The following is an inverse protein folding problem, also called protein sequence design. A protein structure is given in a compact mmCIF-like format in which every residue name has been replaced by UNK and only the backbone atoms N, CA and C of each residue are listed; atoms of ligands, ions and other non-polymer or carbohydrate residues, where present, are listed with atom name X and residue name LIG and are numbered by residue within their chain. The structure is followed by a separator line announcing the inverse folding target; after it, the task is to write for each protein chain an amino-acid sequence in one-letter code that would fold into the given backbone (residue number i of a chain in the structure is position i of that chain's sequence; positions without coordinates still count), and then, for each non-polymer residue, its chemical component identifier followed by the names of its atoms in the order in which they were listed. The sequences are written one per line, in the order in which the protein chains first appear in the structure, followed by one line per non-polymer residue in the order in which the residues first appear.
data_IF_702321967763
#
_entry.id   IF_702321967763
#
_cell.length_a   1.000
_cell.length_b   1.000
_cell.length_c   1.000
_cell.angle_alpha   90.00
_cell.angle_beta   90.00
_cell.angle_gamma   90.00
#
_symmetry.space_group_name_H-M   'P 1'
#
loop_
_entity.id
_entity.type
_entity.pdbx_description
1 polymer ?
#
# COMPACT_ATOMS: atom_id res chain seq x y z
N UNK A 1 -4.87 19.96 6.44
CA UNK A 1 -6.17 20.27 6.00
C UNK A 1 -6.78 19.02 5.53
N UNK A 2 -6.52 18.01 3.92
CA UNK A 2 -6.55 17.11 3.82
C UNK A 2 -7.49 15.74 4.89
N UNK A 3 -6.58 15.53 5.95
CA UNK A 3 -6.57 14.78 6.65
C UNK A 3 -8.00 15.02 7.81
N UNK A 4 -7.65 15.85 8.20
CA UNK A 4 -8.65 16.72 9.04
C UNK A 4 -10.34 16.69 8.50
N UNK A 5 -9.99 16.78 6.94
CA UNK A 5 -11.59 16.69 6.19
C UNK A 5 -12.40 15.24 6.21
N UNK A 6 -11.83 14.58 6.80
CA UNK A 6 -12.40 13.27 6.82
C UNK A 6 -13.37 13.03 8.27
N UNK A 7 -13.15 14.59 9.12
CA UNK A 7 -13.99 14.50 10.10
C UNK A 7 -15.01 15.24 10.46
N UNK A 8 -15.48 15.77 9.06
CA UNK A 8 -16.40 16.76 8.70
C UNK A 8 -18.15 15.55 8.71
N UNK A 9 -18.80 15.66 9.12
CA UNK A 9 -20.01 14.92 9.37
C UNK A 9 -20.73 14.48 8.27
N UNK A 10 -20.77 15.32 6.85
CA UNK A 10 -21.01 14.96 6.14
C UNK A 10 -19.99 15.24 4.70
N UNK A 11 -20.42 14.39 3.74
CA UNK A 11 -19.11 14.66 2.83
C UNK A 11 -19.42 16.12 1.70
N UNK A 12 -20.66 17.01 1.97
CA UNK A 12 -20.82 18.01 1.75
C UNK A 12 -20.35 18.89 2.24
N UNK A 13 -20.60 18.91 3.99
CA UNK A 13 -19.24 20.16 4.72
C UNK A 13 -18.09 19.52 4.61
N UNK A 14 -17.67 18.45 4.25
CA UNK A 14 -16.05 17.98 3.72
C UNK A 14 -15.78 18.98 2.23
N UNK A 15 -16.61 19.47 1.51
CA UNK A 15 -16.17 20.04 0.25
C UNK A 15 -16.43 21.42 0.30
N UNK A 16 -16.99 21.48 1.23
CA UNK A 16 -16.94 22.95 1.96
C UNK A 16 -15.61 23.82 2.44
N UNK A 17 -15.26 22.76 3.23
CA UNK A 17 -13.68 23.09 4.27
C UNK A 17 -12.71 23.89 3.28
N UNK A 18 -12.48 25.25 2.98
CA UNK A 18 -11.57 25.28 2.03
C UNK A 18 -10.06 24.99 2.63
N UNK A 19 -8.97 24.58 1.38
CA UNK A 19 -7.71 24.40 1.95
C UNK A 19 -7.00 25.28 1.64
N UNK A 20 -6.78 26.43 2.72
CA UNK A 20 -5.98 27.73 3.21
C UNK A 20 -5.07 27.51 4.16
N UNK A 21 -4.27 28.55 4.53
CA UNK A 21 -3.40 28.55 5.62
C UNK A 21 -4.41 28.80 7.05
N UNK A 22 -5.52 29.50 6.78
CA UNK A 22 -6.69 29.65 8.12
C UNK A 22 -5.96 28.18 8.90
N UNK A 23 -6.40 26.99 9.00
CA UNK A 23 -5.66 25.94 9.46
C UNK A 23 -4.46 26.23 10.49
N UNK A 24 -3.27 26.84 9.87
CA UNK A 24 -2.09 27.03 10.70
C UNK A 24 -1.76 27.25 11.71
N UNK A 25 -2.95 28.53 11.97
CA UNK A 25 -3.27 29.40 13.83
C UNK A 25 -3.81 28.54 14.24
N UNK A 26 -4.54 27.32 14.15
CA UNK A 26 -4.84 26.47 15.05
C UNK A 26 -4.42 25.07 15.26
N UNK A 27 -3.31 25.57 15.08
CA UNK A 27 -2.20 24.19 15.25
C UNK A 27 -0.99 24.89 15.62
N UNK A 28 -0.20 24.68 17.03
CA UNK A 28 1.11 24.44 17.14
C UNK A 28 1.94 23.39 17.22
N UNK A 29 2.52 24.16 16.02
CA UNK A 29 3.79 22.90 15.38
C UNK A 29 4.95 23.45 16.54
N UNK A 30 5.81 21.92 17.24
CA UNK A 30 7.02 22.10 17.73
C UNK A 30 7.75 20.96 17.12
N UNK A 31 9.20 21.91 16.61
CA UNK A 31 10.24 20.91 15.76
C UNK A 31 10.87 20.24 17.15
N UNK A 32 11.46 19.24 16.78
CA UNK A 32 12.30 18.53 18.07
C UNK A 32 14.16 19.44 17.35
N UNK A 33 14.38 19.30 18.39
CA UNK A 33 16.07 20.06 17.99
C UNK A 33 16.73 19.70 16.95
N UNK A 34 18.07 20.75 16.55
CA UNK A 34 18.29 20.60 15.26
C UNK A 34 18.89 19.26 15.10
N UNK A 35 19.24 18.55 14.24
CA UNK A 35 20.24 17.38 13.90
C UNK A 35 19.29 16.13 13.90
N UNK A 36 18.15 16.34 13.70
CA UNK A 36 17.45 15.17 13.12
C UNK A 36 16.96 15.20 11.63
N UNK A 37 16.42 13.78 11.70
CA UNK A 37 15.84 13.81 9.97
C UNK A 37 14.81 14.58 9.58
N UNK A 38 14.02 15.65 10.79
CA UNK A 38 13.44 16.44 10.21
C UNK A 38 13.84 17.87 10.48
N UNK A 39 14.55 17.97 10.83
CA UNK A 39 15.44 19.41 11.45
C UNK A 39 17.01 19.29 11.27
N UNK A 40 17.40 18.72 10.05
CA UNK A 40 18.50 18.54 9.26
C UNK A 40 19.49 19.87 9.51
N UNK A 41 20.97 19.27 9.50
CA UNK A 41 22.03 21.08 9.70
C UNK A 41 22.88 20.28 8.36
N UNK A 42 22.57 21.65 7.28
CA UNK A 42 23.60 21.67 6.80
C UNK A 42 24.82 21.36 6.95
N UNK A 43 25.83 20.21 5.80
CA UNK A 43 25.33 19.57 4.72
C UNK A 43 24.63 18.08 4.63
N UNK A 44 23.68 17.97 5.22
CA UNK A 44 23.25 16.93 5.40
C UNK A 44 21.79 16.41 4.30
N UNK A 45 22.23 15.49 4.08
CA UNK A 45 21.30 15.18 2.47
C UNK A 45 19.57 15.18 2.84
N UNK A 46 18.68 16.01 1.79
CA UNK A 46 17.47 15.89 1.75
C UNK A 46 16.89 15.83 0.63
N UNK A 47 16.98 14.95 -0.25
CA UNK A 47 16.47 14.72 -1.15
C UNK A 47 15.09 14.07 -1.55
N UNK A 48 15.50 12.82 -0.41
CA UNK A 48 14.30 11.58 -0.16
C UNK A 48 13.52 12.27 0.85
N UNK A 49 13.36 13.73 1.45
CA UNK A 49 12.71 14.04 2.06
C UNK A 49 10.96 14.44 1.76
N UNK A 50 10.32 13.69 0.96
CA UNK A 50 8.94 13.55 0.60
C UNK A 50 8.45 12.66 1.34
N UNK A 51 9.06 11.16 1.73
CA UNK A 51 8.81 9.97 2.40
C UNK A 51 8.84 10.62 3.56
N UNK A 52 9.49 11.15 4.41
CA UNK A 52 9.08 11.50 5.93
C UNK A 52 8.27 12.49 6.22
N UNK A 53 7.88 13.28 5.05
CA UNK A 53 6.70 14.35 5.30
C UNK A 53 5.56 13.26 4.72
N UNK A 54 5.49 12.52 4.29
CA UNK A 54 4.63 11.02 3.91
C UNK A 54 4.07 10.37 5.01
N UNK A 55 5.21 9.82 5.49
CA UNK A 55 5.17 9.22 6.98
C UNK A 55 4.44 10.00 8.26
N UNK A 56 4.68 11.56 8.13
CA UNK A 56 4.29 12.29 9.57
C UNK A 56 2.42 12.12 9.12
N UNK A 57 2.19 12.39 8.07
CA UNK A 57 0.92 12.32 7.57
C UNK A 57 0.20 10.94 8.43
N UNK A 58 0.89 10.05 7.80
CA UNK A 58 0.36 8.80 8.52
C UNK A 58 0.75 8.69 9.64
N UNK A 59 1.39 9.24 10.33
CA UNK A 59 1.21 9.11 11.88
C UNK A 59 0.05 10.19 12.22
N UNK A 60 0.07 11.45 11.76
CA UNK A 60 -1.29 12.03 12.49
C UNK A 60 -2.65 11.54 12.20
N UNK A 61 -2.51 11.01 10.97
CA UNK A 61 -3.83 10.35 10.83
C UNK A 61 -3.74 9.38 11.70
N UNK A 62 -3.16 8.65 11.88
CA UNK A 62 -3.18 7.21 13.10
C UNK A 62 -3.22 7.78 14.48
N UNK A 63 -2.82 9.19 14.79
CA UNK A 63 -3.17 10.03 16.10
C UNK A 63 -4.45 10.59 15.80
N UNK A 64 -5.16 10.58 14.87
CA UNK A 64 -6.71 11.41 15.12
C UNK A 64 -6.89 9.96 15.01
N UNK A 65 -6.60 9.19 14.31
CA UNK A 65 -7.95 8.13 14.19
C UNK A 65 -8.04 7.50 15.97
N UNK A 66 -7.26 6.86 16.39
CA UNK A 66 -7.40 7.59 17.95
C UNK A 66 -8.20 7.74 18.59
N UNK A 67 -8.08 9.38 18.41
CA UNK A 67 -8.79 10.26 19.02
C UNK A 67 -10.42 10.64 18.95
N UNK A 68 -10.50 9.81 17.72
CA UNK A 68 -11.87 9.40 17.29
C UNK A 68 -12.52 8.04 17.39
N UNK A 69 -11.75 7.17 17.98
CA UNK A 69 -12.33 5.76 18.02
C UNK A 69 -12.26 4.61 16.18
N UNK A 70 -11.35 5.32 16.08
CA UNK A 70 -11.24 4.89 14.39
C UNK A 70 -12.60 4.93 13.37
N UNK A 71 -13.00 6.47 13.81
CA UNK A 71 -13.90 7.85 12.98
C UNK A 71 -12.60 8.07 11.89
N UNK A 72 -11.85 7.16 11.04
CA UNK A 72 -10.92 7.60 10.42
C UNK A 72 -10.48 6.57 9.51
N UNK A 73 -10.26 6.81 8.07
CA UNK A 73 -9.73 5.70 7.51
C UNK A 73 -8.00 5.31 7.75
N UNK A 74 -7.72 3.83 7.25
CA UNK A 74 -6.90 3.07 7.92
C UNK A 74 -5.58 3.62 6.62
N UNK A 75 -4.15 3.56 7.24
CA UNK A 75 -3.32 3.85 6.50
C UNK A 75 -3.76 3.76 4.45
N UNK A 76 -2.87 4.53 4.03
CA UNK A 76 -2.39 4.53 2.70
C UNK A 76 -1.15 4.81 2.22
N UNK A 77 -1.32 4.57 0.55
CA UNK A 77 0.06 4.26 -0.47
C UNK A 77 0.38 6.24 0.14
N UNK A 78 1.96 6.23 -0.72
CA UNK A 78 2.97 7.30 -0.67
C UNK A 78 3.42 7.29 -1.85
N UNK A 79 4.03 8.14 -1.97
CA UNK A 79 4.72 8.47 -3.59
C UNK A 79 6.00 7.86 -3.92
N UNK A 80 6.46 7.49 -4.96
CA UNK A 80 7.35 6.02 -5.13
C UNK A 80 7.46 6.41 -6.34
N UNK A 81 8.67 6.27 -7.26
CA UNK A 81 8.95 6.47 -8.20
C UNK A 81 10.36 5.13 -8.86
N UNK A 82 9.61 4.59 -9.56
CA UNK A 82 10.64 3.24 -10.27
C UNK A 82 11.13 3.59 -11.72
N UNK A 83 12.01 2.99 -12.18
CA UNK A 83 12.20 3.39 -13.37
C UNK A 83 13.62 2.04 -14.04
N UNK A 84 13.44 2.22 -15.14
CA UNK A 84 15.21 1.96 -15.75
C UNK A 84 15.27 2.79 -16.83
N UNK A 85 16.79 2.73 -16.82
CA UNK A 85 17.50 2.97 -17.87
C UNK A 85 19.13 2.32 -18.21
N UNK A 86 19.81 3.20 -19.39
CA UNK A 86 20.38 2.30 -20.17
C UNK A 86 20.46 3.37 -21.74
N UNK A 87 20.99 2.31 -22.78
CA UNK A 87 20.88 2.88 -23.87
C UNK A 87 19.84 2.57 -24.86
N UNK A 88 19.42 2.93 -25.61
CA UNK A 88 17.90 2.89 -26.77
C UNK A 88 18.71 1.83 -27.67
N UNK A 89 17.86 1.40 -28.56
CA UNK A 89 18.18 0.65 -29.81
C UNK A 89 18.95 1.76 -31.02
N UNK A 90 19.08 2.68 -30.45
CA UNK A 90 19.87 3.34 -31.77
C UNK A 90 21.08 3.77 -30.70
N UNK A 91 21.43 3.86 -29.34
CA UNK A 91 22.60 3.51 -28.79
C UNK A 91 22.59 4.99 -28.28
N UNK A 92 20.86 5.50 -27.92
CA UNK A 92 21.47 7.24 -26.91
C UNK A 92 20.59 7.08 -25.94
N UNK A 93 21.45 7.10 -24.53
CA UNK A 93 20.62 7.45 -23.24
C UNK A 93 19.43 7.63 -23.19
N UNK A 94 19.11 7.16 -22.41
CA UNK A 94 17.25 7.02 -21.93
C UNK A 94 17.03 6.82 -20.28
N UNK A 95 16.09 7.30 -19.56
CA UNK A 95 15.77 7.26 -18.47
C UNK A 95 14.29 7.35 -18.33
N UNK A 96 13.64 6.31 -18.41
CA UNK A 96 12.59 6.01 -17.79
C UNK A 96 11.61 5.70 -16.55
N UNK A 97 11.51 7.09 -16.29
CA UNK A 97 10.93 6.96 -14.64
C UNK A 97 9.20 6.99 -14.26
N UNK A 98 8.44 5.83 -13.77
CA UNK A 98 7.39 6.30 -13.77
C UNK A 98 6.81 6.25 -12.30
N UNK A 99 6.11 7.35 -11.59
CA UNK A 99 4.99 7.30 -10.40
C UNK A 99 3.85 6.21 -10.70
N UNK A 100 4.04 4.83 -9.56
CA UNK A 100 2.80 4.09 -9.73
C UNK A 100 2.06 4.27 -8.26
N UNK A 101 0.94 4.57 -8.07
CA UNK A 101 0.02 4.74 -7.15
C UNK A 101 -0.01 3.45 -6.25
N UNK A 102 -1.33 3.14 -4.93
CA UNK A 102 -1.33 2.02 -5.31
C UNK A 102 -2.49 2.30 -4.00
N UNK A 103 -2.47 1.37 -2.80
CA UNK A 103 -4.20 0.82 -2.20
C UNK A 103 -4.49 2.64 -1.06
N UNK A 104 -5.52 3.03 -1.10
CA UNK A 104 -6.22 4.06 -0.29
C UNK A 104 -6.45 3.26 1.30
N UNK A 105 -6.40 3.45 1.95
CA UNK A 105 -6.87 2.88 3.63
C UNK A 105 -8.57 2.62 3.25
N UNK A 106 -8.50 1.66 4.17
CA UNK A 106 -10.36 1.45 4.40
C UNK A 106 -10.69 2.44 5.24
N UNK A 107 -11.91 2.33 4.37
CA UNK A 107 -12.72 4.18 5.64
C UNK A 107 -14.02 2.83 5.90
N UNK A 108 -14.06 3.83 7.39
CA UNK A 108 -15.43 3.27 8.50
C UNK A 108 -16.45 3.23 7.81
N UNK A 109 -16.52 3.15 6.70
CA UNK A 109 -18.04 3.20 5.99
C UNK A 109 -17.71 2.69 4.28
N UNK A 110 -16.70 2.70 3.72
CA UNK A 110 -16.81 2.20 3.02
C UNK A 110 -14.64 1.65 2.30
N UNK A 111 -14.71 0.28 1.10
CA UNK A 111 -13.88 -0.13 1.10
C UNK A 111 -12.46 0.85 0.84
N UNK A 112 -10.93 0.90 0.50
CA UNK A 112 -10.33 1.94 0.21
C UNK A 112 -10.14 1.96 -1.41
N UNK A 113 -9.90 2.94 -2.18
CA UNK A 113 -9.65 2.92 -3.60
C UNK A 113 -8.71 1.79 -4.09
N UNK A 114 -8.90 1.48 -5.25
CA UNK A 114 -7.85 0.73 -5.15
C UNK A 114 -6.61 1.81 -6.51
N UNK A 115 -5.22 1.49 -6.31
CA UNK A 115 -4.53 2.31 -7.43
C UNK A 115 -4.66 3.75 -7.26
N UNK A 116 -4.75 4.22 -5.90
CA UNK A 116 -4.71 5.81 -6.36
C UNK A 116 -3.51 6.37 -6.25
N UNK A 117 -3.47 7.69 -7.09
CA UNK A 117 -1.84 8.50 -6.93
C UNK A 117 -2.94 9.62 -5.96
N UNK A 118 -1.96 9.97 -4.76
CA UNK A 118 -1.90 10.91 -3.80
C UNK A 118 -1.48 12.53 -4.22
N UNK A 119 -0.70 12.30 -5.55
CA UNK A 119 -0.03 13.75 -6.05
C UNK A 119 -1.71 14.22 -7.21
N UNK A 120 -1.99 14.83 -7.06
CA UNK A 120 -2.73 15.92 -7.51
C UNK A 120 -2.62 15.58 -9.18
N UNK A 121 -3.53 15.13 -9.76
CA UNK A 121 -3.33 14.98 -11.23
C UNK A 121 -2.01 14.17 -11.96
N UNK A 122 -2.12 13.47 -11.10
CA UNK A 122 -1.08 11.95 -11.41
C UNK A 122 -1.26 10.79 -11.60
N UNK A 123 -1.02 10.32 -13.09
CA UNK A 123 -1.55 9.73 -13.43
C UNK A 123 -0.47 8.39 -14.25
N UNK A 124 -0.39 6.97 -13.97
CA UNK A 124 0.07 5.51 -14.53
C UNK A 124 0.84 6.51 -16.13
N UNK A 125 1.78 6.01 -16.55
CA UNK A 125 2.34 5.76 -18.28
C UNK A 125 1.73 5.13 -18.93
N UNK A 126 1.17 5.48 -20.22
CA UNK A 126 0.34 4.25 -21.17
C UNK A 126 1.25 3.83 -21.87
N UNK A 127 1.08 2.24 -21.58
CA UNK A 127 1.98 0.83 -21.80
C UNK A 127 2.82 1.38 -23.63
N UNK A 128 1.28 1.34 -24.35
CA UNK A 128 1.92 1.88 -25.98
C UNK A 128 2.72 3.20 -26.03
N UNK A 129 2.66 4.64 -25.49
CA UNK A 129 3.61 4.93 -25.14
C UNK A 129 4.97 4.66 -24.62
N UNK A 130 4.95 4.25 -23.36
CA UNK A 130 6.36 3.51 -22.95
C UNK A 130 7.01 2.53 -24.00
N UNK A 131 6.33 1.35 -24.57
CA UNK A 131 7.09 0.61 -25.11
C UNK A 131 7.31 0.90 -26.56
N UNK A 132 6.67 2.25 -27.27
CA UNK A 132 7.00 3.09 -28.39
C UNK A 132 8.63 3.60 -28.09
N UNK A 133 9.17 4.16 -26.68
CA UNK A 133 9.93 5.33 -26.35
C UNK A 133 11.09 3.79 -25.94
N UNK A 134 11.30 3.23 -25.40
CA UNK A 134 12.05 2.31 -24.13
C UNK A 134 12.46 0.81 -24.69
N UNK A 135 13.43 0.53 -25.04
CA UNK A 135 13.52 -1.13 -24.85
C UNK A 135 13.32 -1.84 -24.01
N UNK A 136 12.12 -2.06 -23.99
CA UNK A 136 11.33 -2.96 -23.28
C UNK A 136 9.75 -3.63 -23.83
N UNK A 137 8.83 -4.42 -22.89
CA UNK A 137 7.74 -4.85 -23.19
C UNK A 137 6.98 -4.97 -21.80
N UNK A 138 6.24 -4.12 -21.69
CA UNK A 138 4.84 -4.19 -20.42
C UNK A 138 4.62 -5.84 -20.60
N UNK A 139 4.16 -6.83 -19.91
CA UNK A 139 4.20 -7.94 -19.60
C UNK A 139 2.49 -8.00 -19.21
N UNK A 140 2.54 -7.89 -17.90
CA UNK A 140 1.61 -7.15 -17.07
C UNK A 140 1.34 -5.62 -16.83
N UNK A 141 0.38 -5.40 -16.62
CA UNK A 141 -0.48 -4.40 -15.97
C UNK A 141 -1.82 -4.49 -15.10
N UNK A 142 -1.68 -4.35 -13.96
CA UNK A 142 -3.07 -4.75 -13.26
C UNK A 142 -2.72 -4.55 -11.71
N UNK A 143 -4.36 -4.72 -10.93
CA UNK A 143 -4.10 -4.93 -9.67
C UNK A 143 -3.39 -5.75 -9.15
N UNK A 144 -2.50 -5.21 -7.86
CA UNK A 144 -1.98 -6.49 -7.26
C UNK A 144 -2.79 -7.33 -6.50
N UNK A 145 -2.98 -8.43 -7.23
CA UNK A 145 -4.34 -9.36 -5.44
C UNK A 145 -3.79 -9.57 -4.72
N UNK A 146 -4.57 -9.63 -3.63
CA UNK A 146 -4.16 -9.98 -2.01
C UNK A 146 -3.52 -8.93 -1.82
N UNK A 147 -3.31 -7.63 -1.87
CA UNK A 147 -2.41 -6.11 -1.54
C UNK A 147 -3.06 -5.75 -0.40
N UNK A 148 -4.20 -5.41 -0.67
CA UNK A 148 -5.02 -4.44 -0.08
C UNK A 148 -5.24 -5.48 1.53
N UNK A 149 -5.05 -4.36 2.69
CA UNK A 149 -5.29 -5.35 3.92
C UNK A 149 -6.68 -5.24 4.48
N UNK A 150 -7.00 -6.68 4.68
CA UNK A 150 -8.03 -7.24 4.93
C UNK A 150 -8.59 -6.34 6.05
N UNK A 151 -9.60 -6.50 5.97
CA UNK A 151 -11.14 -5.67 7.30
C UNK A 151 -12.39 -6.03 6.64
N UNK A 152 -13.52 -5.14 7.61
CA UNK A 152 -14.80 -5.38 7.26
C UNK A 152 -14.60 -4.73 6.29
N UNK A 153 -14.23 -3.29 5.92
CA UNK A 153 -13.35 -2.51 4.62
C UNK A 153 -12.42 -2.73 4.57
N UNK A 154 -12.16 -3.27 3.30
CA UNK A 154 -11.07 -3.56 2.80
C UNK A 154 -10.22 -2.52 2.70
N UNK A 155 -8.54 -2.66 2.37
CA UNK A 155 -7.52 -1.50 2.24
C UNK A 155 -7.66 -1.84 0.54
N UNK A 156 -7.43 -0.84 -0.52
CA UNK A 156 -7.37 -0.67 -1.96
C UNK A 156 -6.20 -1.61 -1.82
N UNK A 157 -6.17 -1.81 -3.14
CA UNK A 157 -5.07 -2.82 -3.68
C UNK A 157 -4.16 -1.59 -4.79
N UNK A 158 -2.71 -2.02 -4.78
CA UNK A 158 -1.84 -1.71 -5.58
C UNK A 158 -1.68 -2.32 -6.74
N UNK A 159 -0.89 -1.48 -7.66
CA UNK A 159 -0.51 -1.84 -8.97
C UNK A 159 0.55 -3.41 -9.00
N UNK A 160 0.25 -4.25 -10.20
CA UNK A 160 1.48 -5.22 -10.51
C UNK A 160 1.85 -4.99 -12.14
N UNK A 161 3.09 -4.82 -11.85
CA UNK A 161 3.60 -4.25 -13.24
C UNK A 161 4.96 -4.98 -13.63
N UNK A 162 4.80 -5.91 -14.61
CA UNK A 162 5.76 -6.97 -15.19
C UNK A 162 6.09 -6.04 -16.51
N UNK A 163 7.57 -5.88 -16.47
CA UNK A 163 8.67 -4.86 -17.57
C UNK A 163 9.92 -5.80 -18.06
N UNK A 164 9.42 -6.65 -19.27
CA UNK A 164 10.75 -7.48 -19.75
C UNK A 164 11.62 -6.52 -20.81
N UNK A 165 12.63 -6.88 -20.18
CA UNK A 165 13.92 -5.72 -20.74
C UNK A 165 13.97 -6.22 -22.25
N UNK A 166 14.34 -5.71 -23.29
CA UNK A 166 14.61 -6.21 -24.35
C UNK A 166 16.55 -5.85 -24.87
N UNK A 167 17.00 -5.03 -23.93
CA UNK A 167 18.48 -4.91 -24.08
C UNK A 167 18.76 -4.75 -22.57
N UNK A 168 20.02 -4.74 -22.18
CA UNK A 168 20.70 -5.07 -20.75
C UNK A 168 20.50 -3.27 -20.23
N UNK A 169 19.88 -3.32 -19.53
CA UNK A 169 20.06 -1.81 -18.79
C UNK A 169 20.25 -1.99 -17.26
N UNK A 170 19.73 -0.97 -16.23
CA UNK A 170 19.93 -0.74 -15.10
C UNK A 170 18.43 -0.22 -14.21
N UNK A 171 18.05 -0.77 -13.34
CA UNK A 171 17.16 -0.71 -12.60
C UNK A 171 17.42 0.02 -11.90
N UNK A 172 16.28 1.12 -10.88
CA UNK A 172 16.24 1.91 -10.35
C UNK A 172 14.82 2.16 -9.01
N UNK A 173 15.08 2.58 -8.17
CA UNK A 173 13.85 2.48 -7.13
C UNK A 173 13.86 3.40 -6.11
N UNK A 174 13.12 5.04 -6.12
CA UNK A 174 13.56 5.58 -5.01
C UNK A 174 12.15 4.90 -4.66
N UNK A 175 11.51 3.86 -3.36
CA UNK A 175 10.37 3.68 -2.70
C UNK A 175 10.31 3.20 -1.43
N UNK A 176 9.30 3.46 -0.40
CA UNK A 176 9.57 3.35 1.01
C UNK A 176 8.29 2.36 0.63
N UNK A 177 7.87 1.94 2.02
CA UNK A 177 6.83 0.88 2.30
C UNK A 177 7.10 -0.50 2.11
N UNK A 178 8.69 -0.71 1.87
CA UNK A 178 8.77 -2.15 1.98
C UNK A 178 8.92 -3.09 2.76
N UNK A 179 8.88 -2.34 4.11
CA UNK A 179 9.28 -3.50 5.69
C UNK A 179 7.94 -2.48 6.12
N UNK A 180 7.36 -1.75 6.59
CA UNK A 180 6.09 -1.22 7.07
C UNK A 180 4.87 -1.07 6.17
N UNK A 181 4.84 -1.76 5.60
CA UNK A 181 3.21 -1.11 5.29
C UNK A 181 2.42 -0.30 5.74
N UNK A 182 1.27 -0.52 4.71
CA UNK A 182 0.28 0.47 5.16
C UNK A 182 -0.56 0.13 6.77
N UNK A 183 -0.70 0.51 7.72
CA UNK A 183 -1.16 0.18 8.48
C UNK A 183 -2.92 0.22 9.14
N UNK A 184 -3.29 -1.44 9.08
CA UNK A 184 -5.00 -1.48 9.39
C UNK A 184 -5.02 -1.11 10.62
N UNK A 185 -6.66 -0.71 10.92
CA UNK A 185 -7.25 0.17 11.76
C UNK A 185 -8.43 -0.60 12.69
N UNK A 186 -8.40 -0.55 13.62
CA UNK A 186 -9.99 -1.17 14.78
C UNK A 186 -10.37 -2.97 14.43
N UNK A 187 -9.18 -3.53 14.12
CA UNK A 187 -8.94 -4.92 14.31
C UNK A 187 -8.87 -5.21 12.30
N UNK A 188 -8.99 -4.55 11.85
CA UNK A 188 -8.24 -4.38 9.89
C UNK A 188 -6.62 -4.35 10.25
N UNK A 189 -6.21 -5.50 9.06
CA UNK A 189 -4.87 -5.73 8.94
C UNK A 189 -3.94 -4.55 7.90
N UNK A 190 -2.58 -5.13 7.90
CA UNK A 190 -2.15 -4.12 7.63
C UNK A 190 -1.81 -4.85 5.88
N UNK A 191 -1.87 -3.84 5.31
CA UNK A 191 -1.77 -4.08 3.46
C UNK A 191 -0.33 -4.72 3.28
N UNK A 192 -0.34 -5.35 2.17
CA UNK A 192 1.44 -6.02 1.87
C UNK A 192 2.40 -4.76 1.47
N UNK A 193 3.50 -5.44 1.84
CA UNK A 193 4.30 -4.23 1.40
C UNK A 193 4.57 -3.68 -0.12
N UNK A 194 5.45 -3.31 -0.56
CA UNK A 194 6.11 -2.55 -1.79
C UNK A 194 7.00 -3.40 -1.93
N UNK A 195 6.90 -4.49 -3.46
CA UNK A 195 8.28 -5.18 -3.74
C UNK A 195 8.44 -5.22 -4.69
N UNK A 196 10.00 -5.37 -5.10
CA UNK A 196 10.08 -5.56 -6.18
C UNK A 196 10.70 -6.40 -6.92
N UNK A 197 10.94 -7.60 -7.57
CA UNK A 197 11.34 -8.71 -7.77
C UNK A 197 11.88 -9.12 -9.75
N UNK A 198 13.27 -8.99 -9.43
CA UNK A 198 13.67 -9.72 -10.72
C UNK A 198 14.02 -10.68 -11.17
N UNK A 199 13.17 -11.41 -12.40
CA UNK A 199 13.34 -12.69 -13.03
C UNK A 199 12.24 -13.55 -11.96
N UNK A 200 11.37 -13.13 -12.14
CA UNK A 200 10.36 -14.26 -10.87
C UNK A 200 9.79 -15.34 -11.39
N UNK A 201 10.30 -16.66 -11.25
CA UNK A 201 10.26 -18.07 -11.10
C UNK A 201 11.35 -18.52 -12.32
N UNK A 202 12.20 -17.20 -12.64
CA UNK A 202 13.70 -17.14 -13.72
C UNK A 202 14.83 -17.82 -12.70
N UNK A 203 16.06 -18.02 -13.68
CA UNK A 203 17.10 -18.88 -12.97
C UNK A 203 17.44 -17.63 -12.53
N UNK A 204 17.70 -16.62 -12.32
CA UNK A 204 18.12 -15.13 -11.84
C UNK A 204 17.81 -14.16 -10.86
N UNK A 205 15.94 -15.06 -10.16
CA UNK A 205 15.22 -14.15 -9.48
C UNK A 205 16.11 -13.71 -8.11
N UNK A 206 15.64 -12.60 -8.00
CA UNK A 206 16.41 -11.96 -6.91
C UNK A 206 15.31 -10.57 -6.48
N UNK A 207 15.01 -10.66 -5.29
CA UNK A 207 14.55 -8.92 -4.99
C UNK A 207 15.46 -7.89 -4.64
N UNK A 208 15.25 -6.81 -5.06
CA UNK A 208 15.65 -5.59 -4.89
C UNK A 208 15.13 -4.58 -4.02
N UNK A 209 15.95 -3.96 -3.44
CA UNK A 209 16.08 -2.91 -2.16
C UNK A 209 14.75 -1.77 -2.83
N UNK A 210 13.93 -1.09 -2.37
CA UNK A 210 12.92 -0.51 -2.22
C UNK A 210 13.86 0.90 -2.69
N UNK A 211 15.13 1.73 -2.22
CA UNK A 211 16.00 2.44 -2.48
C UNK A 211 17.21 1.72 -3.24
N UNK A 212 16.93 1.60 -3.81
CA UNK A 212 18.32 1.08 -5.03
C UNK A 212 18.94 1.61 -6.35
N UNK A 213 19.87 1.92 -6.72
CA UNK A 213 20.39 2.25 -8.03
C UNK A 213 21.33 1.57 -8.87
N UNK A 214 21.13 1.40 -10.17
CA UNK A 214 22.13 0.73 -11.29
C UNK A 214 22.18 -0.73 -10.63
N UNK A 215 21.16 -0.80 -10.63
CA UNK A 215 20.66 -2.49 -10.62
C UNK A 215 20.92 -3.16 -11.90
N UNK A 216 21.72 -3.66 -12.06
CA UNK A 216 21.73 -4.72 -13.50
C UNK A 216 20.59 -5.82 -13.92
N UNK A 217 20.14 -5.47 -15.25
CA UNK A 217 19.33 -5.91 -15.60
C UNK A 217 19.54 -6.83 -17.27
N UNK A 218 19.36 -7.77 -17.39
CA UNK A 218 19.42 -8.38 -19.08
C UNK A 218 18.77 -8.39 -19.67
N UNK A 219 19.04 -7.97 -20.81
CA UNK A 219 17.54 -8.55 -21.90
C UNK A 219 17.07 -9.62 -21.65
N UNK A 220 15.76 -9.86 -21.84
CA UNK A 220 15.38 -11.15 -21.42
C UNK A 220 14.40 -11.03 -20.31
N UNK A 221 15.42 -10.70 -19.04
CA UNK A 221 14.99 -10.58 -17.69
C UNK A 221 13.13 -9.24 -17.80
N UNK A 222 12.83 -10.23 -16.66
CA UNK A 222 11.48 -9.30 -15.50
C UNK A 222 11.56 -8.72 -14.82
N UNK A 223 11.92 -7.54 -14.90
CA UNK A 223 10.92 -6.72 -13.51
C UNK A 223 9.55 -6.72 -13.30
N UNK A 224 9.41 -7.41 -11.80
CA UNK A 224 8.35 -7.27 -11.22
C UNK A 224 7.77 -6.27 -10.30
N UNK A 225 6.97 -5.42 -9.97
CA UNK A 225 6.99 -4.21 -9.69
C UNK A 225 5.59 -4.43 -9.05
N UNK A 226 5.21 -4.96 -7.32
CA UNK A 226 4.21 -4.39 -6.88
C UNK A 226 4.19 -3.41 -5.71
N UNK A 227 3.50 -2.42 -6.19
CA UNK A 227 3.03 -1.36 -5.60
C UNK A 227 2.28 -1.99 -3.97
N UNK A 228 2.41 -1.33 -3.25
CA UNK A 228 1.41 -1.51 -1.44
C UNK A 228 0.38 -1.41 -1.97
N UNK A 229 -0.56 -2.23 -0.96
CA UNK A 229 -2.42 -1.87 -0.76
C UNK A 229 -1.82 -1.38 0.66
N UNK A 230 -3.68 -0.29 0.74
CA UNK A 230 -3.92 0.17 1.81
C UNK A 230 -3.99 -0.81 2.96
N UNK A 231 -4.30 0.02 4.38
CA UNK A 231 -4.69 -0.93 5.08
C UNK A 231 -5.90 -1.30 5.69
N UNK A 232 -6.47 -2.06 6.17
CA UNK A 232 -8.15 -2.61 6.08
C UNK A 232 -8.58 -1.63 7.34
N UNK A 233 -9.98 -1.94 7.55
CA UNK A 233 -10.63 -1.10 8.46
C UNK A 233 -11.59 -2.13 9.19
N UNK A 234 -11.77 -2.52 10.30
CA UNK A 234 -12.89 -3.64 11.04
C UNK A 234 -12.00 -4.61 10.91
N UNK A 235 -13.01 -5.25 11.79
CA UNK A 235 -12.52 -6.97 11.52
C UNK A 235 -12.94 -7.86 10.61
N UNK A 236 -11.96 -8.38 9.49
CA UNK A 236 -12.07 -8.60 8.55
C UNK A 236 -13.49 -9.70 8.67
N UNK A 237 -13.72 -11.04 9.84
CA UNK A 237 -14.75 -12.02 9.65
C UNK A 237 -16.24 -11.11 9.81
N UNK A 238 -16.37 -9.73 9.51
CA UNK A 238 -17.24 -9.16 9.79
C UNK A 238 -17.90 -8.37 8.71
N UNK A 239 -16.96 -9.12 7.60
CA UNK A 239 -16.90 -8.60 6.21
C UNK A 239 -18.17 -9.24 5.58
N UNK A 240 -19.19 -9.01 5.09
CA UNK A 240 -20.16 -10.02 4.17
C UNK A 240 -19.70 -10.71 3.15
N UNK A 241 -20.07 -12.06 3.32
CA UNK A 241 -19.74 -13.19 2.31
C UNK A 241 -20.02 -12.74 1.10
N UNK A 242 -20.98 -12.20 0.27
CA UNK A 242 -21.18 -11.49 -0.77
C UNK A 242 -20.62 -10.22 -1.12
N UNK A 243 -19.89 -9.91 -0.44
CA UNK A 243 -18.63 -8.68 -0.93
C UNK A 243 -17.74 -9.31 -1.11
N UNK A 244 -16.88 -10.47 0.00
CA UNK A 244 -15.72 -11.31 -0.03
C UNK A 244 -16.00 -12.18 -1.64
N UNK A 245 -17.12 -12.69 -2.23
CA UNK A 245 -17.54 -13.63 -3.35
C UNK A 245 -17.07 -12.28 -4.22
N UNK A 246 -17.94 -11.33 -4.78
CA UNK A 246 -17.61 -10.09 -5.46
C UNK A 246 -16.21 -9.80 -5.65
N UNK A 247 -15.02 -9.53 -4.80
CA UNK A 247 -13.83 -9.45 -4.49
C UNK A 247 -12.83 -10.66 -5.12
N UNK A 248 -13.17 -11.98 -4.89
CA UNK A 248 -13.19 -12.60 -6.09
C UNK A 248 -13.43 -13.02 -7.08
N UNK A 249 -14.33 -12.83 -7.85
CA UNK A 249 -15.33 -11.86 -9.18
C UNK A 249 -14.30 -11.30 -9.48
N UNK A 250 -13.66 -9.95 -9.11
CA UNK A 250 -13.08 -9.14 -9.28
C UNK A 250 -11.58 -9.15 -9.39
N UNK A 251 -10.86 -10.62 -8.73
CA UNK A 251 -9.95 -10.74 -8.50
C UNK A 251 -8.75 -9.77 -7.78
N UNK A 252 -9.33 -9.71 -6.89
CA UNK A 252 -9.03 -8.25 -5.73
C UNK A 252 -8.95 -9.64 -4.80
N UNK A 253 -9.12 -10.20 -4.60
CA UNK A 253 -9.19 -11.36 -3.44
C UNK A 253 -8.79 -12.83 -3.91
N UNK A 254 -8.09 -13.32 -3.64
CA UNK A 254 -7.68 -14.87 -4.13
C UNK A 254 -8.60 -15.90 -3.11
N UNK A 255 -8.83 -16.84 -3.73
CA UNK A 255 -9.62 -18.22 -2.75
C UNK A 255 -9.02 -18.33 -1.55
N UNK A 256 -7.48 -18.56 -1.89
CA UNK A 256 -6.85 -18.28 -0.33
C UNK A 256 -6.73 -17.22 0.50
N UNK A 257 -7.05 -16.31 -0.16
CA UNK A 257 -7.15 -14.59 0.58
C UNK A 257 -8.63 -14.78 1.12
N UNK A 258 -9.78 -15.09 0.48
CA UNK A 258 -10.67 -15.55 1.23
C UNK A 258 -10.71 -15.65 2.52
N UNK A 259 -10.11 -17.44 2.45
CA UNK A 259 -9.95 -17.90 3.29
C UNK A 259 -9.19 -17.65 4.21
N UNK A 260 -8.06 -17.01 4.47
CA UNK A 260 -7.02 -16.98 4.96
C UNK A 260 -7.51 -15.76 6.16
N UNK A 261 -7.92 -14.59 5.30
CA UNK A 261 -8.16 -12.92 5.55
C UNK A 261 -9.70 -13.16 6.15
N UNK A 262 -10.70 -13.77 5.83
CA UNK A 262 -11.80 -13.24 5.83
C UNK A 262 -12.67 -14.73 6.43
N UNK A 263 -11.93 -15.80 6.93
CA UNK A 263 -12.70 -16.82 7.31
C UNK A 263 -13.65 -17.85 6.19
N UNK A 264 -13.59 -16.92 4.69
CA UNK A 264 -14.63 -17.52 3.65
C UNK A 264 -14.12 -18.53 3.19
N UNK A 265 -15.17 -20.28 3.32
CA UNK A 265 -14.59 -21.21 2.33
C UNK A 265 -16.02 -20.98 1.16
N UNK A 266 -14.72 -20.92 -0.14
CA UNK A 266 -15.20 -21.34 -1.55
C UNK A 266 -15.23 -23.00 -1.91
N UNK A 267 -16.50 -22.77 -2.33
CA UNK A 267 -16.55 -24.39 -2.96
C UNK A 267 -15.97 -23.88 -4.55
N UNK A 268 -15.03 -24.32 -5.09
CA UNK A 268 -14.34 -24.24 -5.98
C UNK A 268 -15.44 -24.62 -7.40
N UNK A 269 -15.81 -24.42 -8.47
CA UNK A 269 -16.95 -24.52 -9.75
C UNK A 269 -16.42 -23.31 -10.85
N UNK A 270 -17.22 -23.13 -11.80
CA UNK A 270 -18.00 -22.47 -13.15
C UNK A 270 -18.11 -21.59 -12.42
N UNK A 271 -19.32 -21.66 -11.64
CA UNK A 271 -19.78 -20.40 -10.46
C UNK A 271 -19.51 -20.63 -9.01
N UNK A 272 -18.45 -19.66 -8.81
CA UNK A 272 -17.55 -20.17 -7.44
C UNK A 272 -19.03 -19.77 -6.47
N UNK A 273 -19.25 -20.57 -5.69
CA UNK A 273 -19.83 -20.64 -4.49
C UNK A 273 -19.26 -20.80 -3.35
N UNK A 274 -20.19 -20.37 -2.11
CA UNK A 274 -19.60 -20.20 -0.75
C UNK A 274 -20.34 -21.20 0.17
N UNK A 275 -18.90 -22.52 1.04
CA UNK A 275 -20.05 -23.55 1.94
C UNK A 275 -20.11 -22.33 3.46
N UNK A 276 -21.42 -22.17 3.19
CA UNK A 276 -21.94 -21.19 4.28
C UNK A 276 -22.01 -22.23 6.05
N UNK A 277 -21.62 -23.62 5.86
CA UNK A 277 -21.63 -24.26 7.36
C UNK A 277 -19.80 -23.81 7.32
N UNK A 278 -19.02 -24.89 6.59
CA UNK A 278 -17.60 -24.24 6.52
C UNK A 278 -17.60 -23.14 6.86
N UNK A 279 -17.66 -22.01 6.35
CA UNK A 279 -17.70 -20.60 6.78
C UNK A 279 -17.90 -19.94 7.72
N UNK A 280 -18.81 -20.64 8.36
CA UNK A 280 -19.37 -20.18 9.49
C UNK A 280 -17.91 -20.90 10.91
N UNK A 281 -17.87 -22.18 10.83
CA UNK A 281 -17.27 -22.77 11.50
C UNK A 281 -15.38 -22.39 11.81
N UNK A 282 -15.25 -21.92 10.38
CA UNK A 282 -14.12 -20.93 10.05
C UNK A 282 -13.97 -19.55 10.81
N UNK A 283 -15.10 -19.15 10.96
CA UNK A 283 -15.11 -18.08 11.58
C UNK A 283 -15.37 -17.72 13.34
N UNK A 284 -15.90 -19.08 13.67
CA UNK A 284 -16.00 -18.86 14.83
C UNK A 284 -14.42 -19.85 15.40
N UNK A 285 -13.81 -20.37 14.53
CA UNK A 285 -12.27 -20.97 15.37
C UNK A 285 -11.80 -19.69 15.12
N UNK A 286 -11.44 -18.86 13.75
CA UNK A 286 -10.91 -17.77 13.53
C UNK A 286 -10.61 -16.92 15.24
N UNK A 287 -12.03 -16.82 15.27
CA UNK A 287 -12.77 -15.53 16.45
C UNK A 287 -12.27 -16.44 18.27
N UNK A 288 -12.01 -17.62 18.23
CA UNK A 288 -11.52 -18.66 19.32
C UNK A 288 -10.13 -18.15 19.65
N UNK A 289 -9.38 -17.95 18.18
CA UNK A 289 -7.98 -18.22 18.80
C UNK A 289 -7.25 -16.44 18.78
N UNK A 290 -8.28 -15.62 18.47
CA UNK A 290 -7.81 -13.87 19.22
C UNK A 290 -7.80 -14.22 20.27
N UNK A 291 -6.72 -13.10 20.91
CA UNK A 291 -6.70 -12.70 22.21
C UNK A 291 -8.14 -12.09 22.67
N UNK A 292 -8.53 -11.41 23.89
CA UNK A 292 -9.04 -10.56 25.01
C UNK A 292 -9.10 -9.15 24.24
N UNK A 293 -7.45 -8.68 24.22
CA UNK A 293 -7.46 -7.72 23.35
C UNK A 293 -6.65 -7.28 22.43
N UNK A 294 -6.68 -6.84 21.12
CA UNK A 294 -6.33 -6.84 20.16
C UNK A 294 -5.62 -5.18 20.16
N UNK A 295 -4.16 -4.93 19.34
CA UNK A 295 -4.29 -3.85 18.85
C UNK A 295 -5.04 -2.66 18.26
N UNK A 296 -4.92 -1.72 18.46
CA UNK A 296 -6.00 -0.54 17.66
C UNK A 296 -5.36 -0.72 15.87
N UNK A 297 -3.84 -0.69 15.94
CA UNK A 297 -3.23 -0.88 15.00
C UNK A 297 -2.55 -2.03 14.52
N UNK A 298 -3.04 -2.83 13.25
CA UNK A 298 -2.12 -3.89 12.53
C UNK A 298 -1.21 -3.01 11.76
N UNK A 299 0.15 -3.11 12.23
CA UNK A 299 1.47 -2.70 11.18
C UNK A 299 1.98 -4.03 10.46
N UNK A 300 1.73 -4.98 10.36
CA UNK A 300 2.36 -6.12 9.80
C UNK A 300 3.46 -6.22 10.38
N UNK A 301 4.08 -7.93 9.68
CA UNK A 301 4.82 -8.43 10.46
C UNK A 301 6.29 -7.85 10.24
N UNK A 302 6.70 -6.55 9.14
CA UNK A 302 7.89 -5.38 9.60
C UNK A 302 7.61 -4.86 10.92
N UNK A 303 6.66 -4.16 11.23
CA UNK A 303 6.91 -3.81 12.43
C UNK A 303 7.36 -4.60 13.48
N UNK A 304 7.02 -5.83 13.76
CA UNK A 304 8.11 -6.89 14.91
C UNK A 304 9.69 -6.87 14.19
N UNK A 305 10.13 -6.56 13.05
CA UNK A 305 11.25 -6.82 12.54
C UNK A 305 12.25 -5.29 12.94
N UNK A 306 11.42 -4.49 13.27
CA UNK A 306 11.80 -2.78 13.55
C UNK A 306 11.92 -2.62 14.83
N UNK A 307 11.17 -3.35 15.78
CA UNK A 307 10.62 -3.12 17.14
C UNK A 307 11.51 -3.99 18.03
N UNK A 308 12.58 -4.86 17.53
CA UNK A 308 12.89 -6.09 18.29
C UNK A 308 12.28 -6.87 18.60
N UNK A 309 10.93 -7.77 17.79
CA UNK A 309 10.19 -8.37 17.65
C UNK A 309 8.86 -7.99 18.47
N UNK A 310 8.79 -7.04 18.94
CA UNK A 310 7.14 -6.59 19.56
C UNK A 310 6.28 -6.31 18.10
N UNK A 311 4.89 -7.00 18.10
CA UNK A 311 4.15 -6.67 17.15
C UNK A 311 2.99 -5.38 17.45
N UNK A 312 3.04 -5.40 18.05
CA UNK A 312 2.63 -3.82 19.02
C UNK A 312 3.31 -2.79 19.46
N UNK A 313 2.78 -1.50 19.44
CA UNK A 313 3.28 -0.77 20.38
C UNK A 313 2.41 -0.08 21.21
N UNK A 314 2.95 -0.31 23.08
CA UNK A 314 1.89 0.10 24.27
C UNK A 314 0.93 0.65 24.37
N UNK A 315 0.95 1.90 23.11
CA UNK A 315 0.16 2.92 23.07
C UNK A 315 -1.31 1.91 21.90
N UNK A 316 -1.02 1.26 21.71
CA UNK A 316 -2.17 0.49 20.43
C UNK A 316 -3.35 -0.18 21.73
N UNK A 317 -2.86 -0.59 22.58
CA UNK A 317 -3.99 -0.68 23.39
C UNK A 317 -4.91 0.16 24.62
N UNK A 318 -5.84 0.45 24.75
CA UNK A 318 -6.77 1.47 25.14
C UNK A 318 -7.03 0.83 27.27
#
# INVERSE_FOLDING_TARGET
APILRNLADTPERMAELDVNEGVVPLIEMKFPEKGTLITPIFPAPTNARTFVILRLLGVLAGVVAKAVDGNMPADQETIRYTGVYGEDFEGHSYLMREVLGGGSGGRYYADGEDTIHVVPDSRNLPTEFTESRFPFIVEKLGLAMDSGGAGRYRGGLGYEKHIRMLKDAHFMSIADRSILACWGVKGGKAGRPFSVVLDPGGPNEREFDALTDAEPIKAGEVVRIRTTGGGGWGDPLERPIEEVLRDIQWRKVSVEGARDDYGVVVIEGDEPSVDEAATTELRDQLRSERGENEPFFDRGPGYAQLSGGATSAVYDYV
#
